data_IF_010920215905
#
_entry.id   IF_010920215905
#
_cell.length_a   1.000
_cell.length_b   1.000
_cell.length_c   1.000
_cell.angle_alpha   90.00
_cell.angle_beta   90.00
_cell.angle_gamma   90.00
#
_symmetry.space_group_name_H-M   'P 1'
#
loop_
_entity.id
_entity.type
_entity.pdbx_description
1 polymer ?
#
# COMPACT_ATOMS: atom_id res chain seq x y z
N UNK A 1 19.11 0.54 8.03
CA UNK A 1 17.05 0.57 8.73
C UNK A 1 16.72 0.09 7.33
N UNK A 2 16.79 -1.19 7.57
CA UNK A 2 15.82 -1.52 5.88
C UNK A 2 14.08 -1.15 6.19
N UNK A 3 13.66 -0.84 5.19
CA UNK A 3 12.22 -0.10 4.79
C UNK A 3 11.80 -1.92 4.57
N UNK A 4 11.04 -2.22 5.03
CA UNK A 4 10.08 -3.48 5.39
C UNK A 4 9.92 -3.55 3.80
N UNK A 5 10.10 -4.14 2.68
CA UNK A 5 9.42 -3.51 1.10
C UNK A 5 7.83 -4.07 1.94
N UNK A 6 7.29 -3.28 0.80
CA UNK A 6 5.68 -3.20 0.71
C UNK A 6 4.80 -4.23 0.35
N UNK A 7 4.68 -5.07 1.42
CA UNK A 7 4.41 -6.26 0.87
C UNK A 7 2.61 -6.28 0.39
N UNK A 8 2.10 -7.34 -0.58
CA UNK A 8 0.86 -7.43 -0.83
C UNK A 8 -0.59 -7.50 0.04
N UNK A 9 0.00 -7.78 1.29
CA UNK A 9 -0.77 -7.72 2.51
C UNK A 9 -0.67 -6.94 3.74
N UNK A 10 0.30 -5.96 3.22
CA UNK A 10 0.57 -4.67 3.76
C UNK A 10 -0.09 -3.63 3.03
N UNK A 11 -0.41 -3.53 1.88
CA UNK A 11 -0.99 -2.74 0.74
C UNK A 11 -2.65 -3.05 0.72
N UNK A 12 -2.81 -4.33 0.98
CA UNK A 12 -4.56 -4.52 0.99
C UNK A 12 -5.06 -4.04 2.45
N UNK A 13 -4.18 -4.06 3.74
CA UNK A 13 -4.11 -3.19 4.96
C UNK A 13 -4.47 -1.68 4.76
N UNK A 14 -3.84 -1.09 3.72
CA UNK A 14 -3.79 0.35 3.28
C UNK A 14 -5.27 0.32 2.87
N UNK A 15 -5.05 -0.02 1.56
CA UNK A 15 -6.59 0.18 0.72
C UNK A 15 -7.72 -0.30 1.67
N UNK A 16 -7.65 -1.59 2.35
CA UNK A 16 -8.84 -1.00 3.46
C UNK A 16 -9.02 -0.43 4.14
N UNK A 17 -8.05 0.27 4.98
CA UNK A 17 -8.29 1.75 5.65
C UNK A 17 -8.76 3.25 4.69
N UNK A 18 -8.37 2.85 3.66
CA UNK A 18 -8.81 3.89 2.54
C UNK A 18 -10.32 4.24 2.64
N UNK A 19 -10.91 2.98 2.19
CA UNK A 19 -11.70 2.61 1.74
C UNK A 19 -13.03 2.59 3.24
N UNK A 20 -12.66 2.54 3.97
CA UNK A 20 -13.22 2.33 5.44
C UNK A 20 -13.35 3.98 5.36
N UNK A 21 -12.48 4.78 5.78
CA UNK A 21 -12.15 6.47 5.65
C UNK A 21 -12.01 7.06 4.60
N UNK A 22 -12.76 6.93 3.87
CA UNK A 22 -12.49 7.85 2.48
C UNK A 22 -12.08 9.55 2.66
N UNK A 23 -12.24 10.15 4.39
CA UNK A 23 -11.66 11.63 4.49
C UNK A 23 -10.65 11.54 4.83
N UNK A 24 -9.85 10.16 5.26
CA UNK A 24 -8.52 10.24 5.98
C UNK A 24 -7.34 10.65 5.20
N UNK A 25 -6.50 10.78 5.36
CA UNK A 25 -5.40 11.33 4.88
C UNK A 25 -5.15 10.46 4.07
N UNK A 26 -4.81 9.15 4.64
CA UNK A 26 -4.31 7.74 3.28
C UNK A 26 -5.21 8.11 2.29
N UNK A 27 -6.42 8.18 2.17
CA UNK A 27 -7.67 8.34 1.09
C UNK A 27 -7.77 9.43 0.45
N UNK A 28 -7.45 10.29 1.14
CA UNK A 28 -6.88 11.65 0.16
C UNK A 28 -5.85 11.92 -0.63
N UNK A 29 -4.53 11.53 0.17
CA UNK A 29 -3.34 11.14 -0.22
C UNK A 29 -2.62 10.70 -1.87
N UNK A 30 -3.75 9.33 -1.86
CA UNK A 30 -3.64 8.35 -3.04
C UNK A 30 -2.52 7.54 -2.69
N UNK A 31 -2.09 7.47 -1.17
CA UNK A 31 -0.88 6.58 -0.54
C UNK A 31 -1.56 5.37 -0.55
N UNK A 32 -2.44 4.78 -0.56
CA UNK A 32 -3.61 3.26 -0.80
C UNK A 32 -2.64 2.88 -2.17
N UNK A 33 -3.35 3.96 -3.20
CA UNK A 33 -2.37 3.60 -4.61
C UNK A 33 -1.09 3.30 -4.75
N UNK A 34 -0.14 4.06 -4.42
CA UNK A 34 1.25 4.12 -4.16
C UNK A 34 1.83 2.77 -3.49
N UNK A 35 0.64 2.45 -2.59
CA UNK A 35 1.06 1.04 -1.49
C UNK A 35 0.96 0.04 -2.32
N UNK A 36 -0.19 -0.40 -3.22
CA UNK A 36 -0.77 -0.80 -4.07
C UNK A 36 0.63 -1.06 -5.56
N UNK A 37 1.38 -0.06 -6.01
CA UNK A 37 2.14 -0.76 -6.88
C UNK A 37 3.85 -0.75 -6.34
N UNK A 38 3.45 -0.08 -4.97
CA UNK A 38 5.05 -0.59 -4.49
C UNK A 38 4.79 -2.17 -4.28
N UNK A 39 3.80 -3.25 -3.64
CA UNK A 39 3.59 -4.10 -3.67
C UNK A 39 3.70 -5.30 -4.82
N UNK A 40 2.99 -4.62 -5.80
CA UNK A 40 3.12 -5.11 -7.34
C UNK A 40 5.11 -4.98 -7.45
N UNK A 41 5.34 -4.15 -7.45
CA UNK A 41 7.11 -3.80 -7.63
C UNK A 41 7.62 -5.16 -6.99
N UNK A 42 7.43 -5.43 -5.51
CA UNK A 42 8.15 -6.08 -4.86
C UNK A 42 7.80 -7.62 -5.50
N UNK A 43 6.55 -7.77 -5.66
CA UNK A 43 6.08 -9.17 -5.83
C UNK A 43 6.87 -9.45 -7.36
N UNK A 44 7.05 -8.75 -7.72
CA UNK A 44 8.08 -8.96 -8.91
C UNK A 44 9.36 -8.85 -9.22
N UNK A 45 10.27 -8.52 -7.98
CA UNK A 45 11.37 -8.47 -8.05
C UNK A 45 11.91 -9.44 -7.02
N UNK A 46 10.85 -10.45 -6.11
CA UNK A 46 11.38 -11.67 -5.58
C UNK A 46 11.28 -12.91 -6.42
N UNK A 47 11.08 -13.00 -7.89
CA UNK A 47 11.32 -13.95 -8.93
C UNK A 47 13.01 -14.15 -9.71
#
# INVERSE_FOLDING_TARGET
>A
MGKEPMDRESADRIAAAAERDPDSPTAQSGFDDRAAAAADRNDADEE
#
